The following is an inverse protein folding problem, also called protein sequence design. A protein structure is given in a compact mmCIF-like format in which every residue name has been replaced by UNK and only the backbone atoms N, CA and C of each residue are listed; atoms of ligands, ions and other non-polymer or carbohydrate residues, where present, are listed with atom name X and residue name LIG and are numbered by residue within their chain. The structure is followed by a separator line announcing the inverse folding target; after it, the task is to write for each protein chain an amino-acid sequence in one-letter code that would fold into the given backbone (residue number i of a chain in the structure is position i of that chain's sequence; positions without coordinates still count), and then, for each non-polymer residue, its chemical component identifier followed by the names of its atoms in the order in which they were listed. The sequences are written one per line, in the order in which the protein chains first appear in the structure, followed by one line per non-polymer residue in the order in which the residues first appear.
data_IF_668245780877
#
_entry.id   IF_668245780877
#
_cell.length_a   1.000
_cell.length_b   1.000
_cell.length_c   1.000
_cell.angle_alpha   90.00
_cell.angle_beta   90.00
_cell.angle_gamma   90.00
#
_symmetry.space_group_name_H-M   'P 1'
#
loop_
_entity.id
_entity.type
_entity.pdbx_description
1 polymer ?
#
# COMPACT_ATOMS: atom_id res chain seq x y z
N UNK A 1 -16.62 45.25 -39.74
CA UNK A 1 -15.32 45.31 -39.35
C UNK A 1 -15.05 45.82 -37.53
N UNK A 2 -14.98 44.32 -37.06
CA UNK A 2 -14.61 44.62 -35.42
C UNK A 2 -13.05 44.38 -35.47
N UNK A 3 -12.21 45.86 -35.24
CA UNK A 3 -10.49 46.02 -34.75
C UNK A 3 -10.49 45.31 -33.62
N UNK A 4 -9.62 43.55 -33.89
CA UNK A 4 -9.31 43.19 -32.74
C UNK A 4 -8.51 43.98 -31.96
N UNK A 5 -8.56 44.50 -30.67
CA UNK A 5 -7.65 44.76 -30.08
C UNK A 5 -6.44 43.80 -29.11
N UNK A 6 -5.80 43.14 -30.46
CA UNK A 6 -4.31 42.10 -29.64
C UNK A 6 -3.80 42.26 -28.29
N UNK A 7 -3.67 43.53 -27.81
CA UNK A 7 -3.79 43.57 -26.23
C UNK A 7 -4.56 43.26 -25.49
N UNK A 8 -5.81 43.38 -25.34
CA UNK A 8 -6.73 42.34 -24.37
C UNK A 8 -6.53 40.61 -24.58
N UNK A 9 -5.97 40.31 -25.31
CA UNK A 9 -5.75 38.91 -25.43
C UNK A 9 -4.05 39.02 -24.82
N UNK A 10 -3.79 39.67 -24.93
CA UNK A 10 -2.02 39.57 -24.05
C UNK A 10 -2.59 39.61 -22.75
N UNK A 11 -3.48 40.81 -22.03
CA UNK A 11 -3.64 40.67 -20.87
C UNK A 11 -4.21 39.78 -20.32
N UNK A 12 -5.08 39.12 -21.05
CA UNK A 12 -6.46 38.11 -20.28
C UNK A 12 -4.95 36.59 -20.07
N UNK A 13 -4.00 36.71 -21.17
CA UNK A 13 -3.44 35.52 -20.91
C UNK A 13 -1.62 35.60 -20.62
N UNK A 14 -1.59 36.67 -20.00
CA UNK A 14 -0.57 36.71 -18.77
C UNK A 14 -0.72 36.18 -17.35
N UNK A 15 -1.75 36.16 -16.68
CA UNK A 15 -2.43 35.58 -15.80
C UNK A 15 -1.95 33.79 -15.95
N UNK A 16 -2.94 33.47 -17.24
CA UNK A 16 -2.30 32.01 -17.59
C UNK A 16 -1.30 31.40 -17.44
N UNK A 17 -0.99 32.49 -18.26
CA UNK A 17 1.07 32.44 -18.68
C UNK A 17 1.68 32.45 -17.51
N UNK A 18 1.63 33.02 -16.33
CA UNK A 18 2.47 33.09 -15.09
C UNK A 18 1.86 31.79 -13.86
N UNK A 19 0.34 31.48 -13.95
CA UNK A 19 -0.06 29.77 -13.25
C UNK A 19 0.61 28.97 -14.35
N UNK A 20 0.98 28.78 -15.28
CA UNK A 20 1.65 27.12 -15.98
C UNK A 20 2.81 27.50 -15.68
N UNK A 21 3.66 28.84 -15.92
CA UNK A 21 5.04 28.78 -15.76
C UNK A 21 5.24 28.58 -13.89
N UNK A 22 4.11 28.87 -13.19
CA UNK A 22 4.47 28.36 -11.83
C UNK A 22 4.17 27.29 -11.65
N UNK A 23 4.09 26.46 -12.39
CA UNK A 23 3.48 24.86 -12.68
C UNK A 23 4.75 24.26 -13.14
N UNK A 24 5.69 24.78 -14.14
CA UNK A 24 6.67 24.71 -14.15
C UNK A 24 8.14 24.74 -13.61
N UNK A 25 7.77 26.05 -12.77
CA UNK A 25 8.85 26.34 -11.77
C UNK A 25 8.64 25.31 -10.17
N UNK A 26 7.89 24.54 -10.33
CA UNK A 26 7.72 23.75 -9.20
C UNK A 26 8.58 22.37 -9.03
N UNK A 27 8.76 21.74 -10.71
CA UNK A 27 9.74 21.26 -10.81
C UNK A 27 11.39 21.81 -11.24
N UNK A 28 11.62 23.26 -11.29
CA UNK A 28 12.89 23.71 -11.11
C UNK A 28 13.47 23.39 -9.76
N UNK A 29 14.55 23.11 -9.37
CA UNK A 29 15.70 22.79 -8.21
C UNK A 29 15.41 24.48 -7.40
N UNK A 30 15.16 24.59 -6.74
CA UNK A 30 15.12 26.28 -6.28
C UNK A 30 16.83 26.21 -5.31
N UNK A 31 17.55 27.31 -6.09
CA UNK A 31 19.35 27.54 -5.46
C UNK A 31 20.27 26.28 -5.52
N UNK A 32 21.09 26.24 -5.28
CA UNK A 32 22.46 25.62 -5.61
C UNK A 32 22.30 23.91 -5.16
N UNK A 33 21.35 24.15 -4.07
CA UNK A 33 21.27 22.63 -3.07
C UNK A 33 20.13 21.89 -3.91
N UNK A 34 19.19 23.01 -4.26
CA UNK A 34 18.14 21.91 -5.19
C UNK A 34 19.23 21.11 -5.92
N UNK A 35 19.44 22.48 -6.79
CA UNK A 35 20.19 21.67 -8.27
C UNK A 35 21.21 20.52 -7.79
N UNK A 36 21.97 20.70 -7.09
CA UNK A 36 23.21 19.44 -6.58
C UNK A 36 22.00 18.43 -6.75
N UNK A 37 21.03 18.22 -5.60
CA UNK A 37 20.35 17.30 -5.26
C UNK A 37 19.79 16.21 -6.54
N UNK A 38 19.31 17.47 -7.65
CA UNK A 38 18.85 17.25 -9.06
C UNK A 38 19.85 16.46 -9.51
N UNK A 39 20.47 16.83 -9.87
CA UNK A 39 21.95 16.62 -10.98
C UNK A 39 22.51 14.96 -10.10
N UNK A 40 22.06 14.36 -9.23
CA UNK A 40 22.93 13.26 -8.31
C UNK A 40 21.08 12.63 -7.77
N UNK A 41 20.65 12.79 -8.66
CA UNK A 41 19.21 12.31 -8.33
C UNK A 41 19.44 10.60 -7.81
N UNK A 42 20.00 9.71 -9.00
CA UNK A 42 20.31 8.59 -8.82
C UNK A 42 21.15 7.95 -8.29
N UNK A 43 21.86 8.20 -7.98
CA UNK A 43 23.10 8.56 -7.06
C UNK A 43 22.43 8.21 -5.67
N UNK A 44 21.82 9.14 -5.13
CA UNK A 44 21.18 9.31 -4.01
C UNK A 44 20.13 8.12 -3.71
N UNK A 45 18.89 8.05 -4.75
CA UNK A 45 18.39 7.25 -4.85
C UNK A 45 19.31 6.02 -4.43
N UNK A 46 19.76 5.38 -5.08
CA UNK A 46 20.70 3.97 -5.39
C UNK A 46 21.68 4.06 -3.43
N UNK A 47 21.91 5.28 -3.23
CA UNK A 47 22.40 5.10 -1.54
C UNK A 47 21.66 4.94 -0.88
N UNK A 48 20.23 5.65 -0.78
CA UNK A 48 19.24 5.36 0.02
C UNK A 48 18.94 4.20 0.31
N UNK A 49 18.81 3.25 -1.05
CA UNK A 49 17.83 2.16 -1.21
C UNK A 49 18.72 1.16 -0.26
N UNK A 50 19.85 1.18 -0.62
CA UNK A 50 21.29 0.40 -0.33
C UNK A 50 21.55 0.77 1.34
N UNK A 51 20.74 1.58 1.81
CA UNK A 51 21.07 2.07 3.52
C UNK A 51 20.25 1.38 3.96
N UNK A 52 19.29 1.83 3.75
CA UNK A 52 17.88 0.97 4.06
C UNK A 52 17.73 -0.72 3.91
N UNK A 53 18.41 -1.25 3.11
CA UNK A 53 18.53 -2.68 2.57
C UNK A 53 19.66 -3.20 3.54
N UNK A 54 20.47 -2.40 3.98
CA UNK A 54 21.19 -2.72 4.92
C UNK A 54 21.11 -3.09 6.65
N UNK A 55 19.93 -2.08 6.60
CA UNK A 55 19.33 -2.10 8.35
C UNK A 55 18.25 -3.57 8.40
N UNK A 56 17.97 -4.36 6.95
CA UNK A 56 17.19 -5.34 7.38
C UNK A 56 15.76 -4.91 6.73
N UNK A 57 15.48 -3.65 6.19
CA UNK A 57 14.33 -3.02 5.04
C UNK A 57 14.30 -2.99 4.03
N UNK A 58 13.33 -2.79 3.11
CA UNK A 58 13.71 -2.84 1.65
C UNK A 58 12.32 -2.15 1.32
N UNK A 59 12.73 -1.17 0.43
CA UNK A 59 11.95 -0.28 -0.05
C UNK A 59 11.56 -0.31 -1.47
N UNK A 60 10.64 -0.10 -2.18
CA UNK A 60 11.01 -0.54 -3.91
C UNK A 60 11.04 0.47 -4.70
N UNK A 61 10.67 2.09 -4.22
CA UNK A 61 11.23 2.86 -4.95
C UNK A 61 11.56 4.40 -3.93
N UNK A 62 12.08 5.33 -4.32
CA UNK A 62 12.43 6.79 -3.72
C UNK A 62 12.04 7.86 -4.35
N UNK A 63 10.64 8.26 -3.60
CA UNK A 63 11.05 10.03 -4.44
C UNK A 63 11.21 10.77 -3.83
N UNK A 64 12.44 11.70 -4.50
CA UNK A 64 13.26 12.48 -3.73
C UNK A 64 12.04 14.18 -3.54
N UNK A 65 11.88 15.19 -2.52
CA UNK A 65 10.39 16.45 -2.60
C UNK A 65 10.97 16.94 -3.13
N UNK A 66 10.46 17.60 -4.34
CA UNK A 66 10.91 18.61 -4.74
C UNK A 66 10.85 20.12 -3.99
N UNK A 67 12.29 20.75 -4.00
CA UNK A 67 11.85 22.29 -2.91
C UNK A 67 12.46 22.09 -1.80
N UNK A 68 12.69 20.81 -1.13
CA UNK A 68 12.56 20.34 0.01
C UNK A 68 14.15 20.54 0.75
N UNK A 69 15.09 20.48 -0.03
CA UNK A 69 16.83 20.71 0.01
C UNK A 69 16.87 22.14 0.58
N UNK A 70 17.59 21.77 1.77
CA UNK A 70 18.12 23.17 2.62
C UNK A 70 19.55 23.18 2.87
N UNK A 71 20.53 23.45 3.04
CA UNK A 71 21.71 23.68 3.07
C UNK A 71 22.19 24.28 4.24
N UNK A 72 22.44 23.29 5.18
CA UNK A 72 23.19 23.91 6.55
C UNK A 72 24.80 23.80 7.05
N UNK A 73 25.41 24.32 7.68
CA UNK A 73 26.82 24.06 8.22
C UNK A 73 26.19 23.90 9.86
N UNK A 74 27.53 22.84 10.31
CA UNK A 74 27.42 22.46 11.74
C UNK A 74 27.62 23.92 12.77
N UNK A 75 26.83 24.00 13.72
CA UNK A 75 27.47 25.18 14.24
C UNK A 75 28.41 24.91 14.73
N UNK A 76 29.99 25.27 14.20
CA UNK A 76 31.58 25.71 14.14
C UNK A 76 31.21 26.83 14.77
N UNK A 77 31.31 26.45 15.97
CA UNK A 77 31.56 27.90 16.77
C UNK A 77 33.51 27.38 17.13
N UNK A 78 33.97 27.11 18.25
CA UNK A 78 35.54 26.74 18.33
C UNK A 78 36.20 25.82 17.63
N UNK A 79 35.66 24.85 17.40
CA UNK A 79 35.95 23.32 17.22
C UNK A 79 35.52 23.16 15.29
N UNK A 80 35.29 24.17 14.40
CA UNK A 80 35.26 24.10 13.01
C UNK A 80 33.97 23.24 12.62
N UNK A 81 33.72 22.65 11.21
CA UNK A 81 32.52 21.87 11.43
C UNK A 81 32.10 21.32 9.77
N UNK A 82 31.10 20.66 9.08
CA UNK A 82 31.01 20.68 7.82
C UNK A 82 29.75 21.51 7.29
N UNK A 83 29.62 21.10 5.66
CA UNK A 83 28.53 21.54 5.20
C UNK A 83 27.40 19.79 5.15
N UNK A 84 26.60 20.31 5.06
CA UNK A 84 25.07 19.41 4.92
C UNK A 84 24.05 20.10 4.31
N UNK A 85 23.69 18.80 3.64
CA UNK A 85 22.16 18.92 2.85
C UNK A 85 21.41 18.26 3.58
N UNK A 86 19.87 18.91 3.79
CA UNK A 86 18.78 18.18 4.42
C UNK A 86 17.36 18.30 3.09
N UNK A 87 16.80 17.01 3.16
CA UNK A 87 15.62 17.00 1.92
C UNK A 87 14.96 15.95 2.45
N UNK A 88 13.70 15.78 2.29
CA UNK A 88 12.65 14.93 2.64
C UNK A 88 12.55 14.12 1.33
N UNK A 89 12.41 12.73 1.65
CA UNK A 89 12.10 11.68 0.44
C UNK A 89 11.15 10.91 1.26
N UNK A 90 10.15 10.46 0.14
CA UNK A 90 9.48 8.94 -0.08
C UNK A 90 9.61 8.02 -0.36
N UNK A 91 9.17 6.81 0.43
CA UNK A 91 9.08 5.65 -0.33
C UNK A 91 7.63 5.22 -0.83
N UNK A 92 8.29 4.12 -1.98
CA UNK A 92 6.78 3.34 -2.30
C UNK A 92 5.69 4.16 -2.95
N UNK A 93 6.22 5.15 -3.23
CA UNK A 93 5.11 6.38 -3.70
C UNK A 93 3.87 6.76 -2.72
N UNK A 94 4.60 6.66 -0.80
CA UNK A 94 3.13 6.69 -0.36
C UNK A 94 4.22 7.96 0.55
N UNK A 95 3.39 8.98 0.30
CA UNK A 95 3.80 10.40 1.05
C UNK A 95 4.07 10.00 2.76
N UNK A 96 3.18 8.88 3.63
CA UNK A 96 3.45 8.37 4.61
C UNK A 96 4.17 8.17 4.80
N UNK A 97 5.00 7.47 4.27
CA UNK A 97 6.58 6.77 4.41
C UNK A 97 7.17 7.69 3.89
N UNK A 98 7.42 8.45 4.85
CA UNK A 98 8.70 9.51 4.58
C UNK A 98 9.88 9.46 5.15
N UNK A 99 11.04 10.17 4.96
CA UNK A 99 12.43 10.26 5.76
C UNK A 99 12.94 11.39 5.74
N UNK A 100 13.26 11.87 6.61
CA UNK A 100 14.26 12.90 6.28
C UNK A 100 15.92 12.14 6.10
N UNK A 101 16.22 13.25 5.24
CA UNK A 101 17.78 12.72 4.57
C UNK A 101 18.67 13.60 4.59
N UNK A 102 19.75 13.49 5.44
CA UNK A 102 21.16 14.22 5.35
C UNK A 102 22.35 13.43 4.18
N UNK A 103 22.74 14.79 3.49
CA UNK A 103 23.98 14.34 2.99
C UNK A 103 25.08 14.97 3.79
N UNK A 104 25.79 14.61 4.13
CA UNK A 104 27.15 15.20 5.12
C UNK A 104 28.59 15.06 4.09
N UNK A 105 28.78 16.09 4.04
CA UNK A 105 30.18 16.99 2.91
C UNK A 105 31.58 16.93 3.69
N UNK A 106 32.18 16.03 4.00
CA UNK A 106 33.04 15.83 4.92
C UNK A 106 34.60 17.22 4.51
N UNK A 107 34.77 17.67 3.31
CA UNK A 107 35.37 17.88 2.50
C UNK A 107 35.02 19.58 2.40
N UNK A 108 33.96 19.83 2.72
CA UNK A 108 33.15 20.69 2.16
C UNK A 108 33.70 21.41 4.04
N UNK A 109 34.27 21.85 4.60
CA UNK A 109 34.77 22.37 5.95
C UNK A 109 34.82 23.72 6.39
N UNK A 110 34.65 24.03 7.74
CA UNK A 110 35.04 25.22 7.99
C UNK A 110 35.82 25.06 9.45
N UNK A 111 37.00 26.28 9.20
CA UNK A 111 37.81 26.08 10.31
C UNK A 111 36.72 27.13 11.57
N UNK A 112 37.41 26.71 12.75
CA UNK A 112 37.23 27.10 14.20
C UNK A 112 37.11 28.63 13.58
N UNK A 113 36.42 29.18 14.46
CA UNK A 113 36.28 30.61 14.77
C UNK A 113 35.38 31.37 13.32
N UNK A 114 35.06 30.79 12.25
CA UNK A 114 34.70 31.53 11.06
C UNK A 114 33.05 32.30 10.76
N UNK A 115 33.24 33.86 11.13
CA UNK A 115 32.36 34.07 11.26
C UNK A 115 31.68 34.39 9.88
N UNK A 116 32.14 34.62 8.90
CA UNK A 116 31.51 33.99 6.74
C UNK A 116 31.53 32.93 6.70
N UNK A 117 31.14 31.73 6.81
CA UNK A 117 30.86 30.21 6.21
C UNK A 117 31.13 30.81 4.89
N UNK A 118 32.12 29.86 3.88
CA UNK A 118 32.47 29.89 2.85
C UNK A 118 31.20 28.66 1.94
N UNK A 119 30.98 29.41 0.59
CA UNK A 119 29.87 28.81 -0.22
C UNK A 119 30.31 27.93 -0.43
N UNK A 120 30.08 26.66 -0.45
CA UNK A 120 30.38 25.27 -0.54
C UNK A 120 30.63 25.01 -2.53
N UNK A 121 29.46 25.90 -2.68
CA UNK A 121 29.47 25.46 -4.54
C UNK A 121 30.45 26.72 -5.43
N UNK A 122 31.08 27.22 -4.77
CA UNK A 122 32.40 28.05 -5.33
C UNK A 122 33.47 26.98 -5.72
N UNK A 123 33.46 26.11 -5.10
CA UNK A 123 34.73 25.08 -4.63
C UNK A 123 34.03 24.04 -4.96
N UNK A 124 33.73 23.27 -6.03
CA UNK A 124 32.60 21.79 -6.09
C UNK A 124 33.95 21.06 -5.89
N UNK A 125 34.74 21.05 -5.80
CA UNK A 125 35.63 19.77 -5.87
C UNK A 125 35.14 18.95 -4.22
N UNK A 126 34.91 20.49 -3.23
CA UNK A 126 34.89 19.76 -1.58
C UNK A 126 33.00 19.01 -1.82
N UNK A 127 32.72 19.25 -3.11
CA UNK A 127 31.04 19.02 -2.69
C UNK A 127 31.46 16.64 -3.54
N UNK A 128 32.55 16.47 -4.12
CA UNK A 128 32.36 15.69 -4.90
C UNK A 128 32.47 14.06 -4.05
N UNK A 129 33.00 14.07 -2.61
CA UNK A 129 32.80 12.68 -1.35
C UNK A 129 31.56 13.56 -0.74
N UNK A 130 30.56 12.84 -0.73
CA UNK A 130 29.40 12.39 0.40
C UNK A 130 29.12 11.53 1.07
N UNK A 131 27.99 11.38 2.08
CA UNK A 131 28.03 10.43 2.56
C UNK A 131 26.44 10.41 3.19
N UNK A 132 25.65 9.08 3.03
CA UNK A 132 24.29 9.44 3.16
C UNK A 132 24.13 9.23 4.58
N UNK A 133 22.67 9.90 5.76
CA UNK A 133 22.47 9.40 7.04
C UNK A 133 20.90 9.54 6.63
N UNK A 134 19.86 8.76 7.35
CA UNK A 134 18.67 8.67 7.26
C UNK A 134 18.44 9.16 8.69
N UNK A 135 17.93 10.30 8.82
CA UNK A 135 17.87 10.90 10.31
C UNK A 135 16.46 10.58 10.69
N UNK A 136 15.94 10.25 10.29
CA UNK A 136 14.47 10.18 10.34
C UNK A 136 13.28 9.41 9.64
N UNK A 137 12.41 8.65 10.44
CA UNK A 137 11.57 7.72 9.26
C UNK A 137 10.66 8.04 10.46
N UNK A 138 9.56 7.72 9.29
CA UNK A 138 7.69 8.44 10.00
C UNK A 138 7.63 6.89 10.69
N UNK A 139 6.81 6.94 11.40
CA UNK A 139 6.20 5.67 12.32
C UNK A 139 5.28 5.11 11.58
N UNK A 140 5.50 4.82 9.95
CA UNK A 140 4.01 3.95 9.39
C UNK A 140 4.54 2.57 9.52
N UNK A 141 3.43 1.72 10.07
CA UNK A 141 3.62 0.15 10.22
C UNK A 141 3.99 -0.12 8.98
N UNK A 142 3.04 0.41 8.16
CA UNK A 142 3.59 -0.46 6.50
C UNK A 142 5.29 -0.61 6.18
N UNK A 143 6.39 0.08 7.13
CA UNK A 143 7.56 -0.59 6.80
C UNK A 143 8.20 -1.94 7.42
N UNK A 144 7.24 -2.22 8.02
CA UNK A 144 7.45 -4.12 8.53
C UNK A 144 7.01 -5.03 7.38
N UNK A 145 6.61 -4.50 6.56
CA UNK A 145 5.84 -5.90 5.24
C UNK A 145 6.61 -6.67 4.74
N UNK A 146 7.80 -5.82 4.06
CA UNK A 146 9.03 -6.88 3.95
C UNK A 146 9.16 -8.08 4.41
N UNK A 147 9.98 -7.36 5.79
CA UNK A 147 10.50 -8.17 6.90
C UNK A 147 9.60 -9.30 7.15
N UNK A 148 8.23 -9.03 7.22
CA UNK A 148 6.91 -9.90 7.51
C UNK A 148 6.80 -11.45 6.28
N UNK A 149 7.23 -10.18 5.24
CA UNK A 149 7.14 -11.07 3.82
C UNK A 149 8.57 -12.49 3.85
N UNK A 150 9.28 -12.27 4.18
CA UNK A 150 10.81 -12.86 3.99
C UNK A 150 10.77 -13.99 5.18
N UNK A 151 9.92 -13.54 6.06
CA UNK A 151 9.62 -14.53 7.67
C UNK A 151 8.55 -15.51 6.90
N UNK A 152 7.53 -15.09 6.16
CA UNK A 152 6.49 -16.15 5.31
C UNK A 152 7.94 -17.05 4.43
N UNK A 153 8.17 -16.00 3.58
CA UNK A 153 8.94 -16.91 2.47
C UNK A 153 9.76 -17.96 3.43
N UNK A 154 10.57 -18.31 4.24
CA UNK A 154 11.37 -19.05 4.70
C UNK A 154 10.46 -19.85 6.03
N UNK A 155 8.93 -19.35 6.39
CA UNK A 155 8.83 -20.71 7.05
C UNK A 155 7.73 -21.38 5.68
N UNK A 156 7.29 -21.34 4.64
CA UNK A 156 6.54 -21.54 3.39
C UNK A 156 7.94 -22.86 2.73
N UNK A 157 9.08 -22.11 2.59
CA UNK A 157 10.40 -23.03 2.05
C UNK A 157 10.47 -24.29 2.93
N UNK A 158 10.92 -23.79 4.37
CA UNK A 158 10.43 -24.98 5.68
C UNK A 158 9.13 -26.48 5.51
N UNK A 159 8.23 -25.68 5.06
CA UNK A 159 7.15 -25.86 4.98
C UNK A 159 6.85 -27.30 3.55
N UNK A 160 7.44 -26.66 2.47
CA UNK A 160 7.96 -27.00 1.06
C UNK A 160 8.59 -28.19 1.34
N UNK A 161 10.09 -28.19 1.86
CA UNK A 161 10.86 -29.40 2.58
C UNK A 161 10.38 -30.26 3.16
N UNK A 162 9.64 -30.35 4.18
CA UNK A 162 8.76 -31.08 4.85
C UNK A 162 8.20 -31.89 3.58
N UNK A 163 7.18 -31.35 2.96
CA UNK A 163 6.27 -31.93 1.83
C UNK A 163 7.18 -32.85 0.98
N UNK A 164 8.16 -32.45 0.71
CA UNK A 164 9.08 -33.15 -0.35
C UNK A 164 9.25 -34.89 0.30
N UNK A 165 9.63 -34.60 1.81
CA UNK A 165 10.32 -35.95 2.73
C UNK A 165 9.17 -36.58 3.15
N UNK A 166 7.76 -36.03 3.12
CA UNK A 166 6.60 -37.23 3.41
C UNK A 166 6.29 -37.51 2.40
N UNK A 167 6.04 -37.23 0.63
CA UNK A 167 5.25 -37.94 0.12
C UNK A 167 4.08 -36.89 -0.24
N UNK A 168 2.80 -37.70 -1.81
CA UNK A 168 1.74 -37.10 -1.77
C UNK A 168 0.76 -36.00 -1.24
N UNK A 169 0.22 -37.10 0.18
CA UNK A 169 -0.98 -37.10 0.95
C UNK A 169 -0.38 -35.59 1.89
N UNK A 170 1.12 -35.67 2.46
CA UNK A 170 1.81 -34.36 3.05
C UNK A 170 2.22 -33.14 1.95
N UNK A 171 2.04 -33.38 0.90
CA UNK A 171 2.33 -32.42 0.15
C UNK A 171 0.58 -31.82 -0.48
N UNK A 172 -0.28 -32.51 -0.59
CA UNK A 172 -1.52 -31.59 -0.64
C UNK A 172 -1.89 -30.80 0.79
N UNK A 173 -1.83 -31.52 1.99
CA UNK A 173 -1.85 -30.38 3.25
C UNK A 173 -1.27 -29.79 3.27
N UNK A 174 0.24 -30.08 2.87
CA UNK A 174 1.36 -28.49 3.15
C UNK A 174 0.58 -27.50 1.81
N UNK A 175 0.71 -27.44 0.62
CA UNK A 175 0.23 -26.89 -0.26
C UNK A 175 -0.98 -26.15 0.38
N UNK A 176 -2.27 -26.84 0.41
CA UNK A 176 -3.52 -26.43 1.20
C UNK A 176 -2.80 -24.82 2.45
N UNK A 177 -2.30 -25.64 3.13
CA UNK A 177 -1.87 -24.64 4.26
C UNK A 177 -1.28 -23.38 3.76
N UNK A 178 -0.17 -23.46 2.96
CA UNK A 178 0.29 -22.60 2.31
C UNK A 178 -0.64 -21.51 1.81
N UNK A 179 -1.82 -22.22 0.68
CA UNK A 179 -2.48 -21.19 -0.48
C UNK A 179 -2.98 -20.52 0.73
N UNK A 180 -3.94 -20.95 2.11
CA UNK A 180 -4.37 -20.35 3.17
C UNK A 180 -3.74 -19.41 3.84
N UNK A 181 -2.43 -19.73 4.13
CA UNK A 181 -1.56 -18.26 4.37
C UNK A 181 -1.68 -17.08 3.47
N UNK A 182 -1.33 -17.51 2.70
CA UNK A 182 -1.23 -16.70 1.56
C UNK A 182 -2.73 -15.61 1.66
N UNK A 183 -3.50 -16.22 1.12
CA UNK A 183 -4.66 -15.86 1.43
C UNK A 183 -5.31 -15.29 2.48
N UNK A 184 -4.72 -15.70 3.87
CA UNK A 184 -4.96 -14.78 5.28
C UNK A 184 -4.75 -13.38 4.83
N UNK A 185 -2.97 -13.49 4.62
CA UNK A 185 -2.07 -12.25 4.61
C UNK A 185 -2.94 -11.42 3.58
N UNK A 186 -3.04 -11.69 2.78
CA UNK A 186 -4.03 -11.06 1.67
C UNK A 186 -5.34 -10.25 2.19
N UNK A 187 -5.97 -10.88 2.93
CA UNK A 187 -7.22 -10.84 3.06
C UNK A 187 -6.86 -9.69 4.59
N UNK A 188 -5.52 -9.73 5.21
CA UNK A 188 -5.02 -8.91 6.54
C UNK A 188 -5.23 -7.68 5.20
N UNK A 189 -4.21 -7.40 4.51
CA UNK A 189 -4.19 -6.14 3.89
C UNK A 189 -5.68 -5.59 3.11
N UNK A 190 -6.38 -6.36 2.51
CA UNK A 190 -7.89 -5.65 2.29
C UNK A 190 -8.51 -6.01 2.82
N UNK A 191 -8.90 -6.39 4.48
CA UNK A 191 -9.99 -6.66 5.11
C UNK A 191 -11.21 -5.94 4.52
N UNK A 192 -11.23 -4.35 5.20
CA UNK A 192 -11.74 -2.81 4.66
C UNK A 192 -12.57 -3.05 3.10
N UNK A 193 -11.66 -3.55 2.93
CA UNK A 193 -12.79 -3.48 1.20
C UNK A 193 -13.57 -4.29 0.79
N UNK A 194 -12.66 -5.64 1.24
CA UNK A 194 -13.54 -6.71 0.97
C UNK A 194 -15.09 -6.53 2.25
N UNK A 195 -14.81 -6.24 3.01
CA UNK A 195 -15.82 -5.62 4.16
C UNK A 195 -17.01 -4.96 3.38
N UNK A 196 -16.67 -4.24 2.77
CA UNK A 196 -17.56 -3.30 2.41
C UNK A 196 -17.67 -3.76 1.13
N UNK A 197 -17.39 -4.34 0.27
CA UNK A 197 -17.73 -4.84 -0.99
C UNK A 197 -19.23 -5.88 -0.37
N UNK A 198 -18.83 -6.78 0.59
CA UNK A 198 -19.82 -7.43 0.76
C UNK A 198 -21.30 -7.10 1.51
N UNK A 199 -20.84 -5.82 2.08
CA UNK A 199 -21.95 -5.11 3.02
C UNK A 199 -22.71 -4.33 1.60
N UNK A 200 -22.09 -3.86 0.75
CA UNK A 200 -22.86 -3.40 -0.68
C UNK A 200 -23.90 -3.73 -0.51
N UNK A 201 -23.33 -5.26 -1.24
CA UNK A 201 -24.14 -5.89 -1.90
C UNK A 201 -25.49 -6.59 -1.07
N UNK A 202 -25.08 -6.73 0.15
CA UNK A 202 -25.98 -7.55 1.45
C UNK A 202 -27.13 -6.20 1.57
N UNK A 203 -26.84 -5.25 2.07
CA UNK A 203 -27.52 -3.93 2.67
C UNK A 203 -28.41 -3.13 1.34
N UNK A 204 -27.64 -2.96 0.34
CA UNK A 204 -28.13 -2.34 -0.94
C UNK A 204 -29.59 -3.00 -1.02
N UNK A 205 -29.79 -4.30 -1.06
CA UNK A 205 -30.94 -5.17 -1.41
C UNK A 205 -31.99 -5.31 -0.48
N UNK A 206 -31.02 -5.57 0.54
CA UNK A 206 -32.15 -5.60 2.13
C UNK A 206 -31.62 -4.67 3.30
N UNK A 207 -32.09 -3.41 3.36
CA UNK A 207 -31.69 -2.36 4.23
C UNK A 207 -31.75 -2.70 5.40
N UNK A 208 -32.92 -2.92 5.60
CA UNK A 208 -33.37 -3.64 6.99
C UNK A 208 -32.08 -4.67 7.99
N UNK A 209 -31.34 -5.16 7.22
CA UNK A 209 -30.55 -6.05 7.79
C UNK A 209 -29.45 -5.14 8.32
N UNK A 210 -29.18 -4.39 8.18
CA UNK A 210 -28.14 -3.20 8.86
C UNK A 210 -28.45 -3.00 10.14
N UNK A 211 -29.97 -2.44 10.14
CA UNK A 211 -30.01 -2.64 11.67
C UNK A 211 -30.04 -3.46 12.33
N UNK A 212 -30.54 -5.18 11.78
CA UNK A 212 -30.72 -6.07 12.85
C UNK A 212 -29.34 -7.05 13.11
N UNK A 213 -28.54 -6.71 12.07
CA UNK A 213 -27.19 -7.36 12.33
C UNK A 213 -26.14 -6.34 12.22
N UNK A 214 -26.21 -4.94 12.36
CA UNK A 214 -24.80 -3.82 12.46
C UNK A 214 -24.19 -4.06 10.92
N UNK A 215 -22.62 -3.61 11.09
CA UNK A 215 -21.97 -4.05 10.16
C UNK A 215 -21.24 -5.06 10.16
N UNK A 216 -20.31 -5.52 9.02
CA UNK A 216 -19.66 -6.41 9.03
C UNK A 216 -18.20 -6.31 9.85
N UNK A 217 -18.27 -7.07 11.06
CA UNK A 217 -17.06 -6.57 12.34
C UNK A 217 -15.83 -6.97 11.78
N UNK A 218 -15.97 -8.77 11.22
CA UNK A 218 -14.42 -9.28 10.85
C UNK A 218 -14.96 -10.19 9.62
N UNK A 219 -13.86 -10.43 9.18
CA UNK A 219 -13.53 -11.75 7.87
C UNK A 219 -12.78 -12.21 7.73
N UNK A 220 -13.06 -13.73 7.65
CA UNK A 220 -11.45 -14.48 7.89
C UNK A 220 -11.93 -15.56 6.60
N UNK A 221 -10.98 -16.32 6.46
CA UNK A 221 -10.59 -17.24 5.97
C UNK A 221 -11.31 -18.99 6.53
N UNK A 222 -12.02 -18.86 5.83
CA UNK A 222 -12.65 -20.61 6.61
C UNK A 222 -11.74 -21.42 7.05
N UNK A 223 -11.70 -22.72 8.10
CA UNK A 223 -10.97 -23.55 8.15
C UNK A 223 -11.27 -24.73 7.58
N UNK A 224 -12.30 -24.84 7.32
CA UNK A 224 -13.64 -25.67 6.62
C UNK A 224 -13.45 -25.70 5.14
N UNK A 225 -12.70 -24.65 4.51
CA UNK A 225 -11.82 -25.12 2.97
C UNK A 225 -12.41 -26.28 2.50
N UNK A 226 -13.18 -26.66 1.77
CA UNK A 226 -12.92 -28.11 0.66
C UNK A 226 -12.15 -28.11 0.04
N UNK A 227 -11.47 -27.42 -0.86
CA UNK A 227 -10.29 -27.29 -1.69
C UNK A 227 -8.81 -26.47 -0.95
N UNK A 228 -8.35 -26.67 -2.30
CA UNK A 228 -6.57 -26.10 -1.89
C UNK A 228 -6.89 -24.52 -2.88
N UNK A 229 -7.44 -23.45 -1.54
CA UNK A 229 -7.63 -22.09 -2.69
C UNK A 229 -7.40 -22.03 -3.70
N UNK A 230 -7.57 -21.47 -5.07
CA UNK A 230 -7.10 -21.08 -5.93
C UNK A 230 -7.62 -20.54 -7.10
N UNK A 231 -7.44 -20.16 -8.18
CA UNK A 231 -8.04 -18.74 -9.25
C UNK A 231 -9.26 -19.35 -9.53
N UNK A 232 -9.61 -20.80 -9.52
CA UNK A 232 -10.62 -21.48 -10.00
C UNK A 232 -11.26 -21.75 -8.96
N UNK A 233 -11.41 -21.39 -8.26
CA UNK A 233 -12.10 -22.56 -6.96
C UNK A 233 -12.84 -21.69 -5.90
N UNK A 234 -13.97 -22.03 -5.71
CA UNK A 234 -14.86 -21.09 -4.54
C UNK A 234 -14.40 -21.08 -3.14
N UNK A 235 -13.89 -19.89 -2.89
CA UNK A 235 -13.48 -19.83 -1.24
C UNK A 235 -14.45 -19.49 -0.23
N UNK A 236 -14.36 -20.62 0.42
CA UNK A 236 -15.13 -19.98 1.94
C UNK A 236 -14.56 -18.74 2.82
N UNK A 237 -15.41 -17.88 3.05
CA UNK A 237 -15.36 -16.88 4.49
C UNK A 237 -15.95 -17.09 5.41
N UNK A 238 -15.76 -16.93 6.46
CA UNK A 238 -15.92 -16.34 7.65
C UNK A 238 -16.67 -15.09 7.93
N UNK A 239 -17.94 -14.59 8.34
CA UNK A 239 -18.17 -13.24 8.13
C UNK A 239 -19.15 -13.24 9.43
N UNK A 240 -18.45 -12.30 10.02
CA UNK A 240 -19.26 -12.00 11.64
C UNK A 240 -19.68 -10.52 11.92
N UNK A 241 -21.11 -10.42 12.07
CA UNK A 241 -21.49 -9.04 12.74
C UNK A 241 -21.81 -8.40 13.74
N UNK A 242 -21.95 -6.95 13.49
CA UNK A 242 -21.15 -6.37 15.15
C UNK A 242 -22.24 -6.68 16.45
N UNK A 243 -23.60 -6.55 15.46
CA UNK A 243 -24.53 -7.38 17.12
C UNK A 243 -24.51 -8.70 17.57
N UNK A 244 -23.66 -9.91 16.50
CA UNK A 244 -24.01 -11.05 16.86
C UNK A 244 -22.05 -11.37 16.43
N UNK A 245 -21.14 -10.63 16.98
CA UNK A 245 -19.95 -11.02 17.03
C UNK A 245 -19.31 -12.65 17.09
N UNK A 246 -19.93 -13.27 18.32
CA UNK A 246 -20.19 -14.93 18.25
C UNK A 246 -20.68 -15.70 17.08
N UNK A 247 -21.25 -15.24 16.61
CA UNK A 247 -22.19 -16.15 15.40
C UNK A 247 -21.29 -16.06 13.96
N UNK A 248 -21.03 -17.00 13.09
CA UNK A 248 -20.84 -16.92 11.75
C UNK A 248 -21.76 -17.33 11.23
N UNK A 249 -21.88 -16.62 10.04
CA UNK A 249 -22.18 -16.82 8.67
C UNK A 249 -21.13 -16.89 7.48
N UNK A 250 -20.98 -17.64 6.90
CA UNK A 250 -20.63 -18.26 5.89
C UNK A 250 -20.58 -17.72 4.10
N UNK A 251 -19.70 -17.00 3.45
CA UNK A 251 -19.92 -16.80 2.08
C UNK A 251 -19.04 -17.16 1.49
N UNK A 252 -19.39 -17.91 0.16
CA UNK A 252 -18.36 -18.34 -1.40
C UNK A 252 -17.94 -17.12 -2.20
N UNK A 253 -16.76 -16.87 -2.38
CA UNK A 253 -16.29 -15.94 -3.34
C UNK A 253 -15.44 -16.40 -4.13
N UNK A 254 -15.06 -16.29 -5.26
CA UNK A 254 -13.79 -16.36 -6.38
C UNK A 254 -13.04 -15.44 -6.44
N UNK A 255 -11.91 -15.70 -6.25
CA UNK A 255 -10.83 -14.93 -6.47
C UNK A 255 -10.03 -14.76 -7.73
N UNK A 256 -10.16 -13.62 -8.24
CA UNK A 256 -9.46 -13.38 -9.40
C UNK A 256 -7.93 -12.45 -9.37
N UNK A 257 -6.78 -12.91 -9.37
CA UNK A 257 -5.64 -11.71 -9.41
C UNK A 257 -5.77 -10.40 -10.79
N UNK A 258 -5.58 -10.25 -10.01
CA UNK A 258 -5.38 -8.61 -11.08
C UNK A 258 -3.85 -8.69 -11.81
N UNK A 259 -3.18 -8.98 -13.14
CA UNK A 259 -2.13 -9.25 -13.88
C UNK A 259 -1.68 -11.00 -13.87
N UNK A 260 -0.57 -11.11 -14.15
CA UNK A 260 0.18 -12.33 -14.43
C UNK A 260 0.40 -12.74 -12.77
N UNK A 261 0.67 -12.45 -11.81
CA UNK A 261 0.81 -13.31 -10.40
C UNK A 261 -0.33 -12.99 -9.80
N UNK A 262 -0.27 -13.93 -8.86
CA UNK A 262 -1.39 -14.73 -8.23
C UNK A 262 -1.30 -14.69 -6.54
N UNK A 263 -2.34 -13.77 -6.00
CA UNK A 263 -2.89 -13.49 -5.01
C UNK A 263 -2.50 -14.81 -3.92
N UNK A 264 -2.47 -16.22 -4.26
CA UNK A 264 -2.10 -17.53 -3.82
C UNK A 264 -0.70 -17.21 -3.64
N UNK A 265 0.27 -16.56 -4.14
CA UNK A 265 1.47 -16.80 -4.10
C UNK A 265 2.32 -15.12 -4.37
N UNK A 266 2.09 -14.44 -4.65
CA UNK A 266 2.11 -12.75 -3.75
C UNK A 266 0.83 -12.04 -3.38
N UNK A 267 0.81 -11.81 -2.07
CA UNK A 267 0.03 -11.18 -1.24
C UNK A 267 -0.51 -9.53 -1.65
N UNK A 268 0.38 -9.01 -2.48
CA UNK A 268 0.74 -7.76 -2.58
C UNK A 268 0.07 -7.59 -3.70
N UNK A 269 -1.16 -8.29 -5.15
CA UNK A 269 -1.32 -8.14 -5.60
C UNK A 269 -3.02 -7.59 -5.71
N UNK A 270 -3.26 -6.87 -6.17
CA UNK A 270 -4.55 -6.64 -6.00
C UNK A 270 -5.38 -7.80 -7.12
N UNK A 271 -6.88 -7.85 -6.24
CA UNK A 271 -7.67 -8.79 -6.99
C UNK A 271 -9.31 -8.31 -7.01
N UNK A 272 -10.08 -8.95 -7.87
CA UNK A 272 -11.75 -9.37 -8.01
C UNK A 272 -12.10 -10.06 -7.33
N UNK A 273 -12.73 -10.10 -6.31
CA UNK A 273 -13.76 -10.91 -6.61
C UNK A 273 -15.39 -11.15 -6.76
N UNK A 274 -15.32 -12.13 -7.24
CA UNK A 274 -16.34 -12.55 -8.16
C UNK A 274 -17.40 -13.85 -7.22
N UNK A 275 -18.98 -13.39 -7.22
CA UNK A 275 -19.77 -14.92 -6.40
C UNK A 275 -20.19 -16.10 -7.65
N UNK A 276 -20.36 -16.91 -7.11
CA UNK A 276 -20.68 -18.37 -8.18
C UNK A 276 -21.97 -18.02 -8.85
N UNK A 277 -22.06 -18.06 -10.27
CA UNK A 277 -22.67 -18.14 -11.09
C UNK A 277 -23.50 -16.86 -10.69
N UNK A 278 -22.91 -16.11 -10.51
CA UNK A 278 -23.73 -14.26 -10.40
C UNK A 278 -24.34 -14.41 -9.58
N UNK A 279 -24.56 -15.41 -8.42
CA UNK A 279 -25.58 -15.36 -7.33
C UNK A 279 -24.81 -15.06 -5.68
N UNK A 280 -25.09 -13.40 -5.18
CA UNK A 280 -24.81 -13.67 -4.08
C UNK A 280 -25.56 -14.69 -3.15
N UNK A 281 -24.63 -15.12 -2.43
CA UNK A 281 -25.21 -16.57 -1.16
C UNK A 281 -24.42 -16.14 0.10
N UNK A 282 -24.99 -15.80 1.15
CA UNK A 282 -24.60 -15.62 2.37
C UNK A 282 -25.57 -16.86 3.55
N UNK A 283 -24.47 -17.48 4.24
CA UNK A 283 -25.18 -18.44 5.03
C UNK A 283 -24.93 -19.03 6.31
N UNK A 284 -26.03 -19.42 7.09
CA UNK A 284 -25.77 -19.77 8.47
C UNK A 284 -26.80 -20.87 8.90
N UNK A 285 -25.48 -21.26 10.32
CA UNK A 285 -26.28 -22.60 10.66
C UNK A 285 -27.68 -22.41 11.39
N UNK A 286 -28.20 -23.80 11.35
CA UNK A 286 -29.81 -24.02 11.74
C UNK A 286 -29.79 -23.00 13.52
N UNK A 287 -28.35 -23.45 14.19
CA UNK A 287 -28.16 -23.14 15.33
C UNK A 287 -28.18 -22.02 15.69
N UNK A 288 -27.59 -21.09 14.80
CA UNK A 288 -27.13 -19.66 14.88
C UNK A 288 -28.42 -18.49 15.42
N UNK A 289 -27.97 -17.85 15.89
CA UNK A 289 -29.01 -16.70 16.23
C UNK A 289 -29.04 -15.40 14.99
N UNK A 290 -28.52 -16.24 13.97
CA UNK A 290 -28.77 -15.54 12.46
C UNK A 290 -29.90 -16.04 12.14
N UNK A 291 -30.19 -17.25 12.04
CA UNK A 291 -30.74 -17.82 11.67
C UNK A 291 -32.27 -17.57 11.27
N UNK A 292 -32.99 -17.01 12.67
CA UNK A 292 -34.08 -16.62 12.14
C UNK A 292 -34.30 -14.79 11.76
N UNK A 293 -33.47 -14.58 11.57
CA UNK A 293 -33.12 -12.98 10.76
C UNK A 293 -32.82 -13.31 9.62
N UNK A 294 -31.85 -14.30 9.43
CA UNK A 294 -32.10 -14.29 7.58
C UNK A 294 -33.10 -14.98 6.66
N UNK A 295 -33.64 -16.01 7.56
CA UNK A 295 -35.14 -16.75 7.38
C UNK A 295 -36.38 -15.58 7.23
N UNK A 296 -35.93 -14.43 8.03
CA UNK A 296 -37.06 -13.62 8.07
C UNK A 296 -36.84 -12.30 6.87
N UNK A 297 -35.75 -12.31 6.47
CA UNK A 297 -34.95 -11.51 5.00
C UNK A 297 -35.96 -11.20 3.71
N UNK A 298 -36.04 -10.14 3.03
CA UNK A 298 -36.62 -10.53 2.03
C UNK A 298 -36.15 -11.67 1.04
N UNK A 299 -34.63 -12.11 0.77
CA UNK A 299 -34.00 -12.65 0.00
C UNK A 299 -33.91 -13.81 0.97
N UNK A 300 -34.85 -14.09 1.59
CA UNK A 300 -34.04 -15.21 3.04
C UNK A 300 -35.03 -16.78 2.41
N UNK A 301 -34.54 -17.75 2.87
CA UNK A 301 -35.15 -19.21 2.79
C UNK A 301 -34.90 -19.93 3.98
N UNK A 302 -35.70 -20.69 4.09
CA UNK A 302 -36.06 -22.19 5.24
C UNK A 302 -34.54 -22.60 5.42
N UNK A 303 -33.41 -22.35 5.12
CA UNK A 303 -31.95 -23.01 4.92
C UNK A 303 -31.31 -22.35 5.58
N UNK A 304 -31.41 -20.89 6.57
CA UNK A 304 -30.99 -19.72 6.79
C UNK A 304 -29.54 -19.33 6.02
N UNK A 305 -29.97 -19.27 4.50
CA UNK A 305 -29.68 -18.22 3.50
C UNK A 305 -29.89 -16.95 2.48
N UNK A 306 -29.28 -16.35 2.94
CA UNK A 306 -30.24 -14.95 2.00
C UNK A 306 -29.07 -14.73 0.84
N UNK A 307 -29.95 -15.12 -0.01
CA UNK A 307 -28.87 -15.23 -1.60
C UNK A 307 -30.69 -14.43 -2.46
N UNK A 308 -29.61 -14.19 -3.89
CA UNK A 308 -29.98 -13.00 -5.05
C UNK A 308 -29.20 -13.53 -5.94
N UNK A 309 -29.89 -13.35 -7.17
CA UNK A 309 -29.21 -12.95 -8.83
C UNK A 309 -28.66 -11.72 -8.64
N UNK A 310 -27.23 -11.41 -9.03
CA UNK A 310 -27.04 -9.83 -9.36
C UNK A 310 -27.30 -9.59 -10.20
N UNK A 311 -27.47 -8.06 -11.23
CA UNK A 311 -27.98 -7.90 -11.84
C UNK A 311 -27.01 -8.00 -13.23
N UNK A 312 -27.04 -7.96 -14.48
CA UNK A 312 -26.20 -8.59 -15.98
C UNK A 312 -25.76 -7.48 -16.40
N UNK A 313 -25.43 -6.43 -15.61
CA UNK A 313 -24.61 -5.11 -16.24
C UNK A 313 -23.70 -4.90 -15.03
N UNK A 314 -23.60 -5.85 -14.13
CA UNK A 314 -22.46 -5.41 -13.07
C UNK A 314 -21.58 -6.89 -13.67
N UNK A 315 -20.01 -6.77 -13.94
CA UNK A 315 -19.48 -7.93 -14.25
C UNK A 315 -18.83 -8.78 -12.89
N UNK A 316 -19.51 -8.89 -12.44
CA UNK A 316 -20.08 -9.50 -10.93
C UNK A 316 -18.41 -9.16 -9.84
N UNK A 317 -17.12 -8.05 -10.46
CA UNK A 317 -15.88 -8.52 -9.76
C UNK A 317 -15.83 -7.15 -9.21
N UNK A 318 -15.85 -7.24 -7.75
CA UNK A 318 -15.57 -5.69 -6.79
C UNK A 318 -13.46 -5.88 -6.83
N UNK A 319 -13.65 -4.74 -7.33
CA UNK A 319 -11.91 -4.65 -7.31
C UNK A 319 -11.42 -4.47 -5.99
N UNK A 320 -10.79 -5.31 -5.28
CA UNK A 320 -10.44 -4.96 -4.06
C UNK A 320 -8.84 -4.53 -4.20
N UNK A 321 -8.27 -3.25 -4.68
CA UNK A 321 -7.41 -2.37 -4.76
C UNK A 321 -6.13 -2.64 -4.02
#
# INVERSE_FOLDING_TARGET
MLKTNKWIFLAISVPFMILALSYLFIRVPIGNTGKFIHDHEDSIKREIIADIDSQGQYIKSVTLLPGSARGSFDNGGDVGGNYHIYFTAYVNNNRKQSMKVELYFPDAGIPPFTFIKPNPYKSPETMKRWYLSVVEVSSDPSWDWKRKQDKLNETMNNLLDFAVRKGKDADWQVRKEIMIRFLNKWLHEHEENFKLAIQTNLYRNDPELEQKLGKIQSISVSNYQMYIPSRGSDILFNVRFERYPEEIATINVRLHSQGEQSVFKDPSVAATISFENERFAIKTNYDSKLFPIFNQSRFGNSNGEISYKLPKDYENQFLIP
#
